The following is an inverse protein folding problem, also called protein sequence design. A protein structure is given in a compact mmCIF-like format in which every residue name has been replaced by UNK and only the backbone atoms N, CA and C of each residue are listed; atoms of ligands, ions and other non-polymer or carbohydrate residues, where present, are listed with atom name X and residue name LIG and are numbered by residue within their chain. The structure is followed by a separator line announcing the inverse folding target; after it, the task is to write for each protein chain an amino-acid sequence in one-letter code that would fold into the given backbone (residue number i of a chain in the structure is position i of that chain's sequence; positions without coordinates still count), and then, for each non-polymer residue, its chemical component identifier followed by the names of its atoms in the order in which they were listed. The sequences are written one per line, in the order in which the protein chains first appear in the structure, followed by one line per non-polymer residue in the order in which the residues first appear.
data_IF_351655487067
#
_entry.id   IF_351655487067
#
_cell.length_a   1.000
_cell.length_b   1.000
_cell.length_c   1.000
_cell.angle_alpha   90.00
_cell.angle_beta   90.00
_cell.angle_gamma   90.00
#
_symmetry.space_group_name_H-M   'P 1'
#
loop_
_entity.id
_entity.type
_entity.pdbx_description
1 polymer ?
#
# COMPACT_ATOMS: atom_id res chain seq x y z
N UNK A 1 -20.32 20.79 29.87
CA UNK A 1 -19.17 20.41 29.30
C UNK A 1 -18.18 21.10 29.98
N UNK A 2 -17.45 20.54 31.19
CA UNK A 2 -16.79 20.85 32.09
C UNK A 2 -14.91 20.93 30.94
N UNK A 3 -14.37 21.86 30.56
CA UNK A 3 -13.19 22.10 29.34
C UNK A 3 -12.25 21.57 30.67
N UNK A 4 -11.28 20.42 30.71
CA UNK A 4 -10.45 20.35 32.01
C UNK A 4 -9.40 20.94 31.39
N UNK A 5 -8.10 22.22 32.21
CA UNK A 5 -7.50 22.68 31.72
C UNK A 5 -6.43 21.32 31.92
N UNK A 6 -4.64 22.59 31.38
CA UNK A 6 -3.63 21.39 31.49
C UNK A 6 -3.42 21.62 32.93
N UNK A 7 -3.52 22.66 33.96
CA UNK A 7 -3.36 22.39 35.06
C UNK A 7 -3.48 21.48 36.51
N UNK A 8 -5.17 20.97 35.88
CA UNK A 8 -5.59 19.82 36.54
C UNK A 8 -4.82 18.59 36.46
N UNK A 9 -3.43 18.47 35.54
CA UNK A 9 -3.35 17.44 35.67
C UNK A 9 -2.32 17.09 36.11
N UNK A 10 -1.70 18.11 36.91
CA UNK A 10 -0.67 18.40 37.76
C UNK A 10 -0.85 18.54 39.21
N UNK A 11 -0.60 17.03 39.91
CA UNK A 11 -0.53 16.88 41.11
C UNK A 11 0.25 17.59 42.22
N UNK A 12 1.00 18.61 41.72
CA UNK A 12 1.31 19.45 42.76
C UNK A 12 1.17 20.90 42.62
N UNK A 13 0.52 21.21 41.14
CA UNK A 13 0.15 22.66 41.20
C UNK A 13 -1.69 22.49 41.43
N UNK A 14 -2.41 21.69 41.44
CA UNK A 14 -3.64 21.14 41.97
C UNK A 14 -3.65 19.99 42.65
N UNK A 15 -3.18 20.25 43.54
CA UNK A 15 -2.81 18.68 44.90
C UNK A 15 -4.62 18.99 45.52
N UNK A 16 -5.49 20.02 45.61
CA UNK A 16 -6.69 19.56 46.07
C UNK A 16 -7.53 18.45 45.10
N UNK A 17 -7.09 18.11 43.96
CA UNK A 17 -7.72 16.99 42.74
C UNK A 17 -7.15 16.08 42.81
N UNK A 18 -6.34 15.91 44.18
CA UNK A 18 -5.94 14.34 44.07
C UNK A 18 -5.94 13.67 45.35
N UNK A 19 -5.65 12.48 45.74
CA UNK A 19 -5.44 11.71 47.01
C UNK A 19 -4.03 11.22 47.17
N UNK A 20 -3.55 11.93 47.87
CA UNK A 20 -2.46 11.32 48.56
C UNK A 20 -2.36 10.40 49.42
N UNK A 21 -2.44 9.33 49.33
CA UNK A 21 -2.13 8.01 50.08
C UNK A 21 -0.85 7.63 50.75
N UNK A 22 0.11 9.38 51.38
CA UNK A 22 1.38 9.44 51.88
C UNK A 22 1.97 10.51 50.65
N UNK A 23 3.13 10.93 50.82
CA UNK A 23 3.96 11.39 50.15
C UNK A 23 3.81 13.67 50.35
N UNK A 24 4.11 14.01 49.80
CA UNK A 24 3.80 15.71 50.11
C UNK A 24 4.49 16.29 48.80
N UNK A 25 3.70 17.44 48.41
CA UNK A 25 3.53 19.04 47.70
C UNK A 25 5.25 19.47 47.72
N UNK A 26 5.93 19.38 46.19
CA UNK A 26 7.09 19.84 46.60
C UNK A 26 7.32 20.97 45.11
N UNK A 27 8.62 21.14 44.88
CA UNK A 27 8.97 21.89 43.76
C UNK A 27 10.07 21.06 42.96
N UNK A 28 10.05 20.42 42.21
CA UNK A 28 10.42 19.56 41.21
C UNK A 28 11.28 20.69 40.24
N UNK A 29 11.85 20.17 38.89
CA UNK A 29 12.51 20.81 37.78
C UNK A 29 11.71 21.34 37.36
N UNK A 30 10.49 20.89 36.87
CA UNK A 30 9.83 21.63 36.00
C UNK A 30 8.58 21.68 37.02
N UNK A 31 8.52 22.76 37.85
CA UNK A 31 7.62 23.23 38.74
C UNK A 31 6.98 22.03 39.99
N UNK A 32 5.80 22.58 40.38
CA UNK A 32 5.16 21.82 41.57
C UNK A 32 5.20 20.60 41.00
N UNK A 33 5.34 19.16 42.08
CA UNK A 33 5.14 17.76 42.11
C UNK A 33 4.21 17.27 42.94
N UNK A 34 3.79 16.33 43.04
CA UNK A 34 3.85 14.94 44.05
C UNK A 34 4.71 14.82 44.17
N UNK A 35 5.54 14.40 45.17
CA UNK A 35 7.03 14.00 45.42
C UNK A 35 5.94 12.53 46.67
N UNK A 36 6.93 11.05 46.35
CA UNK A 36 6.20 9.72 47.06
C UNK A 36 7.97 9.41 47.46
N UNK A 37 7.61 8.95 48.64
CA UNK A 37 8.89 8.80 49.56
C UNK A 37 9.21 7.28 49.79
N UNK A 38 8.15 6.30 49.20
CA UNK A 38 8.10 4.64 49.50
C UNK A 38 7.12 4.15 49.17
N UNK A 39 6.92 3.15 49.97
CA UNK A 39 4.76 2.54 49.42
C UNK A 39 3.46 3.70 49.67
N UNK A 40 3.34 4.07 48.36
CA UNK A 40 2.42 5.32 48.48
C UNK A 40 1.75 5.41 47.44
N UNK A 41 0.64 6.02 47.39
CA UNK A 41 0.12 6.28 45.93
C UNK A 41 -0.68 7.44 46.11
N UNK A 42 -0.79 7.99 44.56
CA UNK A 42 -1.75 9.31 44.08
C UNK A 42 -2.58 8.94 43.39
N UNK A 43 -4.00 9.38 43.86
CA UNK A 43 -5.04 8.66 42.75
C UNK A 43 -5.48 10.10 42.42
N UNK A 44 -5.91 10.46 41.22
CA UNK A 44 -6.89 11.24 40.94
C UNK A 44 -8.77 12.14 41.28
N UNK A 45 -8.83 12.61 42.25
CA UNK A 45 -9.99 12.36 42.60
C UNK A 45 -11.13 12.87 41.63
N UNK A 46 -11.16 13.29 40.93
CA UNK A 46 -11.97 13.80 39.91
C UNK A 46 -12.14 12.89 38.94
N UNK A 47 -13.42 12.30 38.49
CA UNK A 47 -14.00 11.01 37.77
C UNK A 47 -13.85 11.24 37.02
N UNK A 48 -13.50 10.72 35.70
CA UNK A 48 -13.87 11.24 34.25
C UNK A 48 -14.52 10.37 33.67
N UNK A 49 -15.67 10.76 33.36
CA UNK A 49 -16.65 9.83 32.45
C UNK A 49 -16.17 9.19 31.39
N UNK A 50 -16.65 7.69 31.10
CA UNK A 50 -16.06 7.09 30.28
C UNK A 50 -17.88 7.09 29.00
N UNK A 51 -17.66 7.85 28.16
CA UNK A 51 -19.00 8.07 27.24
C UNK A 51 -18.62 7.13 25.96
N UNK A 52 -19.51 6.42 25.18
CA UNK A 52 -19.37 5.54 23.96
C UNK A 52 -18.89 6.60 22.87
N UNK A 53 -17.55 6.41 22.28
CA UNK A 53 -17.20 7.08 20.80
C UNK A 53 -16.24 8.09 21.34
N UNK A 54 -15.90 8.37 22.23
CA UNK A 54 -14.36 8.96 22.56
C UNK A 54 -13.91 7.94 23.69
N UNK A 55 -12.74 8.67 22.70
CA UNK A 55 -11.31 8.21 23.53
C UNK A 55 -10.78 8.69 24.51
N UNK A 56 -10.18 8.15 25.68
CA UNK A 56 -9.53 8.34 26.72
C UNK A 56 -7.94 8.07 26.82
N UNK A 57 -7.01 8.99 27.40
CA UNK A 57 -5.61 8.60 27.21
C UNK A 57 -5.30 8.87 29.21
N UNK A 58 -4.81 7.53 29.12
CA UNK A 58 -3.66 7.62 30.10
C UNK A 58 -2.83 8.39 30.10
N UNK A 59 -1.75 9.29 31.17
CA UNK A 59 -1.23 9.99 31.37
C UNK A 59 -0.60 9.88 32.29
N UNK A 60 0.69 9.71 32.25
CA UNK A 60 1.90 9.94 33.30
C UNK A 60 2.94 10.16 33.15
N UNK A 61 4.07 11.07 34.16
CA UNK A 61 5.06 11.62 34.45
C UNK A 61 5.64 11.51 35.55
N UNK A 62 6.97 10.83 35.52
CA UNK A 62 7.82 10.57 36.89
C UNK A 62 8.71 10.83 36.67
N UNK A 63 9.40 11.12 37.56
CA UNK A 63 10.96 10.87 37.66
C UNK A 63 11.97 10.54 39.24
N UNK A 64 12.41 9.40 38.99
CA UNK A 64 13.44 9.18 40.57
C UNK A 64 14.36 10.32 40.91
N UNK A 65 14.04 10.92 42.03
CA UNK A 65 15.04 12.02 42.56
C UNK A 65 16.25 11.39 43.81
N UNK A 66 15.86 10.79 44.57
CA UNK A 66 17.05 9.53 45.59
C UNK A 66 16.18 8.29 45.22
N UNK A 67 17.50 7.80 44.63
CA UNK A 67 17.69 6.01 44.43
C UNK A 67 17.23 5.08 45.99
N UNK A 68 16.91 4.48 45.93
CA UNK A 68 17.31 3.59 47.24
C UNK A 68 18.61 2.45 47.24
N UNK A 69 18.85 2.12 48.21
CA UNK A 69 20.25 1.36 48.05
C UNK A 69 19.96 -0.15 47.80
N UNK A 70 18.24 -0.54 47.84
CA UNK A 70 18.00 -1.90 46.85
C UNK A 70 16.64 -1.47 45.39
N UNK A 71 17.39 -1.07 44.45
CA UNK A 71 16.31 -0.58 43.50
C UNK A 71 15.63 -1.83 42.58
N UNK A 72 16.10 -2.76 43.03
CA UNK A 72 15.25 -4.23 42.50
C UNK A 72 13.47 -3.94 43.37
N UNK A 73 13.38 -3.39 44.31
CA UNK A 73 11.74 -3.78 44.60
C UNK A 73 10.75 -2.36 44.68
N UNK A 74 11.60 -1.07 43.87
CA UNK A 74 11.35 -0.01 43.97
C UNK A 74 10.34 0.40 42.75
N UNK A 75 9.70 -0.49 42.19
CA UNK A 75 8.68 -0.23 41.00
C UNK A 75 7.88 1.14 41.18
N UNK A 76 7.84 1.58 39.92
CA UNK A 76 6.44 2.49 39.58
C UNK A 76 5.58 2.30 38.68
N UNK A 77 4.33 1.72 39.43
CA UNK A 77 3.09 1.60 38.31
C UNK A 77 2.04 2.88 38.69
N UNK A 78 1.52 2.84 37.32
CA UNK A 78 0.60 3.59 36.56
C UNK A 78 -0.93 3.08 36.07
N UNK A 79 -2.15 3.24 36.25
CA UNK A 79 -3.51 2.49 35.79
C UNK A 79 -4.13 3.28 36.26
N UNK A 80 -5.61 2.66 35.94
CA UNK A 80 -6.39 3.39 36.38
C UNK A 80 -7.74 2.51 37.48
N UNK A 81 -8.35 3.14 38.10
CA UNK A 81 -9.55 2.70 39.20
C UNK A 81 -10.72 2.97 38.16
N UNK A 82 -11.64 1.98 38.31
CA UNK A 82 -12.77 1.51 37.68
C UNK A 82 -14.20 1.79 38.55
N UNK A 83 -15.18 2.92 37.60
CA UNK A 83 -16.03 3.30 38.91
C UNK A 83 -17.26 2.74 38.20
N UNK A 84 -18.52 2.03 38.71
CA UNK A 84 -19.91 2.52 38.10
C UNK A 84 -20.38 3.47 37.97
N UNK A 85 -21.70 3.49 38.10
CA UNK A 85 -22.36 4.83 37.33
C UNK A 85 -22.87 5.16 38.74
N UNK A 86 -22.49 4.98 40.10
CA UNK A 86 -23.20 5.38 41.29
C UNK A 86 -21.38 5.97 42.29
N UNK A 87 -20.12 5.64 40.89
CA UNK A 87 -19.07 6.33 41.28
C UNK A 87 -17.93 5.25 42.70
N UNK A 88 -18.78 4.15 42.53
CA UNK A 88 -18.43 2.85 43.62
C UNK A 88 -17.26 2.26 42.81
N UNK A 89 -16.21 1.68 43.14
CA UNK A 89 -15.10 1.16 42.80
C UNK A 89 -15.28 -0.19 42.47
N UNK A 90 -15.09 -0.45 41.35
CA UNK A 90 -16.05 -1.96 39.99
C UNK A 90 -14.22 -2.71 40.61
N UNK A 91 -13.28 -2.35 39.88
CA UNK A 91 -11.57 -2.81 39.98
C UNK A 91 -10.60 -1.72 40.08
N UNK A 92 -9.03 -2.32 39.87
CA UNK A 92 -7.81 -1.25 39.50
C UNK A 92 -7.84 -2.09 38.30
N UNK A 93 -6.86 -1.48 37.44
CA UNK A 93 -6.04 -2.20 36.40
C UNK A 93 -4.80 -1.16 36.56
N UNK A 94 -3.69 -1.80 36.64
CA UNK A 94 -2.34 -1.92 35.91
C UNK A 94 -1.90 -1.43 34.62
N UNK A 95 -1.80 -0.14 34.31
CA UNK A 95 -1.66 -0.02 33.29
C UNK A 95 -0.08 -0.44 32.20
N UNK A 96 0.64 0.28 33.54
CA UNK A 96 2.50 -0.11 32.92
C UNK A 96 2.97 -0.27 34.43
N UNK A 97 4.63 -0.82 34.40
CA UNK A 97 5.28 -0.70 35.54
C UNK A 97 6.23 -0.19 35.04
N UNK A 98 7.10 0.46 35.51
CA UNK A 98 8.48 0.86 35.73
C UNK A 98 9.32 0.32 36.74
N UNK A 99 10.03 -1.25 36.87
CA UNK A 99 10.23 -1.82 37.47
C UNK A 99 11.24 -1.39 38.17
N UNK A 100 12.22 -0.49 38.28
CA UNK A 100 13.47 -0.42 38.77
C UNK A 100 13.94 1.36 38.07
N UNK A 101 13.21 2.38 38.53
CA UNK A 101 13.58 3.64 37.93
C UNK A 101 14.64 4.23 38.66
N UNK A 102 15.75 4.82 38.17
CA UNK A 102 16.81 5.52 38.75
C UNK A 102 17.08 6.90 38.74
N UNK A 103 17.64 7.50 39.82
CA UNK A 103 17.90 9.07 39.13
C UNK A 103 18.44 9.55 37.74
N UNK A 104 18.79 8.61 37.10
CA UNK A 104 20.32 8.32 36.27
C UNK A 104 19.03 8.77 34.89
N UNK A 105 17.92 7.45 34.61
CA UNK A 105 16.72 7.97 33.74
C UNK A 105 16.14 8.79 33.56
N UNK A 106 16.62 10.13 34.17
CA UNK A 106 15.83 11.25 33.87
C UNK A 106 14.15 11.35 33.81
N UNK A 107 13.40 11.82 33.36
CA UNK A 107 12.14 12.42 33.13
C UNK A 107 11.71 11.15 32.40
N UNK A 108 10.50 10.18 32.59
CA UNK A 108 9.83 9.22 32.32
C UNK A 108 8.65 9.50 32.04
N UNK A 109 7.92 9.09 30.95
CA UNK A 109 6.74 9.39 30.43
C UNK A 109 5.90 8.30 29.58
N UNK A 110 4.77 8.12 29.59
CA UNK A 110 3.38 7.62 29.07
C UNK A 110 2.27 8.00 28.99
N UNK A 111 1.96 7.85 27.56
CA UNK A 111 0.66 8.01 27.05
C UNK A 111 -0.01 6.73 26.49
N UNK A 112 -1.44 6.49 26.90
CA UNK A 112 -1.92 4.67 27.09
C UNK A 112 -3.13 5.27 26.52
N UNK A 113 -3.45 4.55 25.54
CA UNK A 113 -5.44 4.62 24.75
C UNK A 113 -6.00 3.57 25.86
N UNK A 114 -6.95 4.32 26.46
CA UNK A 114 -8.22 3.05 27.47
C UNK A 114 -9.47 3.44 26.43
N UNK A 115 -10.00 1.99 26.24
CA UNK A 115 -10.99 1.82 25.11
C UNK A 115 -12.31 1.35 26.29
N UNK A 116 -13.37 1.37 25.62
CA UNK A 116 -14.34 1.13 26.34
C UNK A 116 -14.78 -0.20 26.09
N UNK A 117 -14.39 -0.82 25.23
CA UNK A 117 -14.25 -2.28 24.73
C UNK A 117 -13.60 -3.10 24.07
N UNK A 118 -13.50 -4.21 23.91
CA UNK A 118 -12.00 -4.79 23.67
C UNK A 118 -11.59 -4.44 21.80
N UNK A 119 -11.61 -3.10 21.92
CA UNK A 119 -11.49 -3.02 20.56
C UNK A 119 -9.79 -2.82 20.57
N UNK A 120 -9.30 -3.31 19.41
CA UNK A 120 -8.12 -4.04 18.87
C UNK A 120 -6.30 -3.39 19.42
N UNK A 121 -7.07 -1.80 19.56
CA UNK A 121 -5.61 -0.94 19.55
C UNK A 121 -5.86 -0.25 21.09
N UNK A 122 -6.56 -0.42 22.05
CA UNK A 122 -6.28 -0.37 23.36
C UNK A 122 -5.52 -0.62 24.44
N UNK A 123 -4.85 -0.02 24.91
CA UNK A 123 -3.55 -0.43 25.66
C UNK A 123 -4.21 -1.02 27.41
N UNK A 124 -5.26 -0.51 27.72
CA UNK A 124 -6.74 -0.65 28.62
C UNK A 124 -8.04 -1.04 28.18
N UNK A 125 -8.63 -1.85 28.45
CA UNK A 125 -9.95 -2.19 28.06
C UNK A 125 -10.70 -1.85 29.63
N UNK A 126 -11.79 -1.25 29.39
CA UNK A 126 -12.95 -0.75 30.55
C UNK A 126 -13.84 -1.80 30.57
N UNK A 127 -13.67 -2.36 32.17
CA UNK A 127 -14.95 -3.97 32.76
C UNK A 127 -15.52 -2.65 32.10
N UNK A 128 -17.17 -4.01 31.78
CA UNK A 128 -18.16 -3.60 30.55
C UNK A 128 -19.33 -2.51 31.92
N UNK A 129 -19.00 -2.89 33.24
CA UNK A 129 -19.59 -1.95 33.98
C UNK A 129 -19.74 -0.84 34.75
N UNK A 130 -18.19 -0.37 33.95
CA UNK A 130 -17.47 1.03 34.42
C UNK A 130 -18.38 2.03 33.62
N UNK A 131 -18.45 3.11 34.10
CA UNK A 131 -18.96 4.55 33.80
C UNK A 131 -18.62 5.66 34.19
N UNK A 132 -17.10 5.45 35.41
CA UNK A 132 -16.23 6.45 35.41
C UNK A 132 -14.55 5.59 35.21
N UNK A 133 -13.72 6.15 35.46
CA UNK A 133 -12.45 6.10 35.56
C UNK A 133 -11.63 7.24 36.28
N UNK A 134 -10.57 6.82 37.40
CA UNK A 134 -9.37 7.65 38.17
C UNK A 134 -8.15 7.22 37.62
N UNK A 135 -7.62 7.88 37.08
CA UNK A 135 -5.78 7.41 37.01
C UNK A 135 -5.16 7.56 38.63
N UNK A 136 -4.35 6.19 38.54
CA UNK A 136 -3.37 6.39 39.83
C UNK A 136 -1.82 6.58 39.21
N UNK A 137 -1.31 6.48 40.13
CA UNK A 137 0.45 6.18 39.83
C UNK A 137 0.45 6.10 41.63
N UNK A 138 1.83 4.77 41.61
CA UNK A 138 1.84 4.18 42.96
C UNK A 138 3.24 3.62 42.95
N UNK A 139 3.99 4.17 44.20
CA UNK A 139 5.53 3.64 43.65
C UNK A 139 5.74 2.31 44.92
N UNK A 140 6.50 1.61 45.03
CA UNK A 140 6.91 0.67 45.97
C UNK A 140 8.40 0.40 46.57
N UNK A 141 8.34 -0.18 47.54
CA UNK A 141 9.83 0.33 48.07
C UNK A 141 10.29 1.17 48.80
N UNK A 142 11.23 1.33 49.33
CA UNK A 142 11.58 2.38 50.36
C UNK A 142 12.91 3.04 50.32
N UNK A 143 12.93 4.00 51.21
CA UNK A 143 14.08 5.00 51.05
C UNK A 143 14.66 5.56 49.63
N UNK A 144 13.70 5.65 48.92
CA UNK A 144 13.58 6.39 48.12
C UNK A 144 12.87 7.68 47.70
N UNK A 145 13.06 8.74 46.58
CA UNK A 145 12.48 9.61 46.19
C UNK A 145 11.65 9.71 44.54
N UNK A 146 10.41 9.80 44.84
CA UNK A 146 9.74 9.50 43.02
C UNK A 146 8.80 11.24 43.18
N UNK A 147 9.14 12.21 41.68
CA UNK A 147 8.61 13.09 41.56
C UNK A 147 7.42 12.45 40.96
N UNK A 148 6.11 13.00 40.98
CA UNK A 148 4.95 12.86 39.65
C UNK A 148 4.89 14.16 39.52
N UNK A 149 4.89 14.15 38.38
CA UNK A 149 4.49 15.38 37.40
C UNK A 149 3.36 15.46 37.07
N UNK A 150 2.92 14.74 36.16
CA UNK A 150 1.53 14.51 35.53
C UNK A 150 0.97 13.03 36.03
N UNK A 151 -0.27 13.18 36.33
CA UNK A 151 -0.87 12.08 36.84
C UNK A 151 -2.70 12.40 36.09
N UNK A 152 -2.92 11.98 34.85
CA UNK A 152 -4.36 12.14 34.17
C UNK A 152 -5.00 11.10 33.22
N UNK A 153 -5.84 11.07 33.28
CA UNK A 153 -7.25 10.16 32.23
C UNK A 153 -7.49 11.20 31.78
N UNK A 154 -7.52 11.83 30.70
CA UNK A 154 -8.27 13.04 29.61
C UNK A 154 -8.98 12.28 28.85
N UNK A 155 -10.23 12.78 28.40
CA UNK A 155 -10.63 12.87 27.06
C UNK A 155 -9.62 13.43 25.64
N UNK A 156 -9.66 12.32 24.65
CA UNK A 156 -8.85 12.64 23.98
C UNK A 156 -9.23 13.85 23.08
N UNK A 157 -9.04 15.56 23.29
CA UNK A 157 -9.54 16.23 21.58
C UNK A 157 -8.41 16.63 21.12
N UNK A 158 -7.88 15.58 21.26
CA UNK A 158 -6.28 15.89 20.40
C UNK A 158 -6.26 14.39 19.58
N UNK A 159 -6.66 14.32 18.28
CA UNK A 159 -6.29 13.14 17.52
C UNK A 159 -4.68 12.75 17.70
N UNK A 160 -4.48 11.62 19.14
CA UNK A 160 -4.16 11.42 18.70
C UNK A 160 -4.07 9.84 17.36
N UNK A 161 -2.18 10.79 16.69
CA UNK A 161 -2.39 10.06 15.22
C UNK A 161 -1.78 9.00 15.61
N UNK A 162 -2.59 7.96 15.98
CA UNK A 162 -2.84 6.89 15.14
C UNK A 162 -3.23 7.13 13.79
N UNK A 163 -2.73 7.43 12.18
CA UNK A 163 -3.00 7.12 11.05
C UNK A 163 -4.48 6.47 10.61
N UNK A 164 -5.39 6.33 11.06
CA UNK A 164 -6.92 5.71 11.07
C UNK A 164 -8.23 6.51 11.42
N UNK A 165 -8.15 7.54 11.13
CA UNK A 165 -10.08 7.71 10.69
C UNK A 165 -11.00 7.93 12.33
N UNK A 166 -10.40 9.12 12.88
CA UNK A 166 -11.46 9.56 13.13
C UNK A 166 -13.23 9.99 12.64
N UNK A 167 -13.60 9.69 12.07
CA UNK A 167 -14.49 9.60 10.81
C UNK A 167 -15.11 8.45 10.02
N UNK A 168 -14.84 7.03 10.86
CA UNK A 168 -15.43 6.00 10.31
C UNK A 168 -15.66 5.91 9.22
N UNK A 169 -14.46 5.96 7.89
CA UNK A 169 -13.87 5.40 7.40
C UNK A 169 -13.06 4.13 7.62
N UNK A 170 -12.37 3.48 6.59
CA UNK A 170 -11.47 2.10 7.30
C UNK A 170 -10.98 2.85 5.76
N UNK A 171 -9.14 2.58 6.31
CA UNK A 171 -8.31 2.53 4.90
C UNK A 171 -8.38 0.82 4.43
N UNK A 172 -8.94 0.02 5.10
CA UNK A 172 -9.33 -1.05 4.74
C UNK A 172 -9.10 -1.99 3.34
N UNK A 173 -9.24 -1.02 2.24
CA UNK A 173 -9.21 -1.44 1.24
C UNK A 173 -8.00 -0.73 0.55
N UNK A 174 -6.79 -0.57 1.25
CA UNK A 174 -5.52 -0.04 0.71
C UNK A 174 -4.62 -0.68 1.34
N UNK A 175 -3.57 -1.23 0.69
CA UNK A 175 -2.42 -2.08 1.26
C UNK A 175 -1.12 -1.23 1.25
N UNK A 176 -0.31 -1.05 2.22
CA UNK A 176 0.54 -0.30 2.34
C UNK A 176 2.36 -1.16 1.77
N UNK A 177 2.69 -0.49 0.95
CA UNK A 177 4.63 -0.91 0.71
C UNK A 177 5.05 0.42 1.49
N UNK A 178 6.29 0.28 2.34
CA UNK A 178 7.41 1.02 2.38
C UNK A 178 8.96 0.68 2.22
N UNK A 179 10.09 1.25 2.11
CA UNK A 179 11.31 0.76 2.19
C UNK A 179 11.73 0.72 3.58
N UNK A 180 10.91 0.50 4.57
CA UNK A 180 11.52 0.04 5.55
C UNK A 180 10.38 -0.94 6.46
N UNK A 181 9.32 -1.30 5.16
CA UNK A 181 8.69 -2.40 5.81
C UNK A 181 9.06 -4.03 5.96
N UNK A 182 7.92 -4.47 6.47
CA UNK A 182 8.38 -6.25 6.70
C UNK A 182 6.67 -6.85 5.87
N UNK A 183 7.46 -7.98 5.44
CA UNK A 183 6.61 -8.80 4.58
C UNK A 183 5.71 -9.87 5.55
N UNK A 184 6.15 -9.95 6.87
CA UNK A 184 5.73 -10.07 7.94
C UNK A 184 4.07 -9.76 8.29
N UNK A 185 4.10 -8.35 8.19
CA UNK A 185 2.79 -7.43 8.74
C UNK A 185 1.69 -7.69 7.71
N UNK A 186 0.46 -6.71 8.04
CA UNK A 186 -0.66 -7.43 7.24
C UNK A 186 -0.42 -6.29 5.97
N UNK A 187 -0.01 -5.05 6.04
CA UNK A 187 -0.33 -4.17 4.87
C UNK A 187 -1.35 -3.06 5.08
N UNK A 188 -2.60 -3.34 5.78
CA UNK A 188 -3.64 -2.51 6.41
C UNK A 188 -3.51 -1.20 7.08
N UNK A 189 -2.43 -0.86 7.03
CA UNK A 189 -1.88 0.32 7.85
C UNK A 189 -0.78 0.76 7.32
N UNK A 190 -0.32 2.10 7.66
CA UNK A 190 1.20 2.93 7.22
C UNK A 190 2.12 2.08 8.07
N UNK A 191 2.14 2.46 9.28
CA UNK A 191 2.84 1.58 10.29
C UNK A 191 2.75 0.04 10.17
N UNK A 192 2.02 -0.69 9.67
CA UNK A 192 1.86 -1.73 8.92
C UNK A 192 1.93 -2.18 7.49
N UNK A 193 3.29 -1.53 6.90
CA UNK A 193 3.43 -1.84 5.46
C UNK A 193 3.85 -2.69 5.25
N UNK A 194 4.07 -3.72 4.15
CA UNK A 194 5.04 -4.73 3.94
C UNK A 194 6.33 -3.97 2.92
N UNK A 195 7.08 -4.76 3.26
CA UNK A 195 8.67 -4.55 1.97
C UNK A 195 8.08 -4.62 0.55
N UNK A 196 7.66 -5.87 0.39
CA UNK A 196 7.68 -6.00 -1.28
C UNK A 196 6.92 -5.76 -2.34
N UNK A 197 6.59 -5.50 -3.16
CA UNK A 197 5.01 -5.02 -4.09
C UNK A 197 4.11 -5.97 -4.45
N UNK A 198 5.30 -7.44 -4.37
CA UNK A 198 4.62 -8.78 -4.78
C UNK A 198 3.67 -8.96 -3.26
N UNK A 199 4.15 -9.23 -2.30
CA UNK A 199 3.68 -9.33 -0.87
C UNK A 199 2.42 -8.45 -0.84
N UNK A 200 2.05 -7.08 -1.21
CA UNK A 200 1.15 -6.24 -1.13
C UNK A 200 0.18 -6.87 -2.20
N UNK A 201 0.31 -7.38 -3.40
CA UNK A 201 0.30 -8.27 -4.11
C UNK A 201 -0.83 -9.20 -3.83
N UNK A 202 0.08 -10.19 -3.50
CA UNK A 202 -0.76 -11.09 -2.65
C UNK A 202 -1.64 -10.97 -1.61
N UNK A 203 -1.40 -9.85 -0.67
CA UNK A 203 -2.60 -9.62 0.55
C UNK A 203 -3.90 -9.39 -0.13
N UNK A 204 -3.95 -8.26 -1.61
CA UNK A 204 -4.91 -7.95 -2.53
C UNK A 204 -5.82 -9.06 -3.03
N UNK A 205 -4.76 -10.37 -3.82
CA UNK A 205 -5.10 -11.36 -3.80
C UNK A 205 -6.14 -12.15 -2.82
N UNK A 206 -5.67 -11.93 -1.86
CA UNK A 206 -6.30 -12.66 -0.87
C UNK A 206 -7.67 -12.21 -0.31
N UNK A 207 -7.81 -10.75 -0.52
CA UNK A 207 -8.28 -9.75 0.17
C UNK A 207 -10.31 -10.27 -0.28
N UNK A 208 -10.38 -10.80 -2.24
CA UNK A 208 -11.35 -10.67 -2.85
C UNK A 208 -12.27 -9.55 -2.91
N UNK A 209 -12.43 -8.44 -2.43
CA UNK A 209 -12.96 -7.25 -2.24
C UNK A 209 -11.81 -6.57 -3.26
N UNK A 210 -12.20 -4.86 -3.64
CA UNK A 210 -11.58 -3.85 -4.25
C UNK A 210 -10.64 -3.39 -3.37
N UNK A 211 -9.45 -3.29 -3.82
CA UNK A 211 -8.39 -3.01 -2.92
C UNK A 211 -7.54 -2.22 -4.00
N UNK A 212 -6.85 -1.23 -3.66
CA UNK A 212 -5.29 -0.58 -3.43
C UNK A 212 -4.08 -0.66 -3.33
N UNK A 213 -3.18 -0.76 -3.68
CA UNK A 213 -1.54 -1.10 -3.72
C UNK A 213 -0.99 0.83 -3.35
N UNK A 214 -1.01 1.05 -2.23
CA UNK A 214 0.25 2.30 -2.03
C UNK A 214 1.39 2.36 -2.03
N UNK A 215 2.28 2.42 -2.18
CA UNK A 215 3.91 2.59 -2.48
C UNK A 215 4.52 3.81 -1.76
N UNK A 216 5.22 3.42 -0.91
CA UNK A 216 5.91 4.10 -0.27
C UNK A 216 7.00 5.04 -1.20
N UNK A 217 7.84 6.30 -1.10
CA UNK A 217 9.05 6.42 -1.46
C UNK A 217 10.18 5.60 -1.41
N UNK A 218 11.17 5.22 -2.17
CA UNK A 218 11.92 4.43 -1.96
C UNK A 218 12.48 3.13 -3.38
N UNK A 219 13.42 2.63 -2.95
CA UNK A 219 14.05 1.71 -4.11
C UNK A 219 13.54 0.17 -3.74
N UNK A 220 12.92 -0.49 -4.58
CA UNK A 220 12.17 -1.60 -4.19
C UNK A 220 12.59 -2.53 -5.67
N UNK A 221 13.34 -3.63 -5.43
CA UNK A 221 13.60 -4.70 -6.03
C UNK A 221 12.67 -5.81 -6.39
N UNK A 222 12.51 -6.41 -7.84
CA UNK A 222 11.62 -7.00 -8.35
C UNK A 222 12.10 -8.18 -9.23
N UNK A 223 11.77 -9.33 -8.97
CA UNK A 223 11.20 -10.44 -10.44
C UNK A 223 10.83 -10.07 -11.54
N UNK A 224 10.15 -9.10 -11.17
CA UNK A 224 9.46 -8.73 -12.45
C UNK A 224 8.06 -9.65 -12.56
N UNK A 225 6.98 -9.69 -13.38
CA UNK A 225 5.85 -10.47 -13.57
C UNK A 225 4.96 -10.43 -12.38
N UNK A 226 4.91 -8.55 -11.95
CA UNK A 226 3.63 -8.79 -10.86
C UNK A 226 2.60 -8.88 -11.60
N UNK A 227 1.98 -10.28 -11.41
CA UNK A 227 0.23 -10.22 -11.79
C UNK A 227 -0.55 -9.71 -11.06
N UNK A 228 -1.17 -8.60 -11.16
CA UNK A 228 -1.90 -7.55 -10.43
C UNK A 228 -3.68 -8.10 -10.63
N UNK A 229 -3.58 -8.48 -9.54
CA UNK A 229 -5.58 -8.93 -9.36
C UNK A 229 -6.25 -7.94 -9.78
N UNK A 230 -7.60 -8.59 -10.87
CA UNK A 230 -8.64 -7.87 -11.27
C UNK A 230 -9.46 -6.60 -10.78
N UNK A 231 -9.74 -7.26 -9.22
CA UNK A 231 -9.96 -6.06 -7.93
C UNK A 231 -9.17 -5.19 -7.48
N UNK A 232 -7.85 -5.49 -7.76
CA UNK A 232 -6.83 -4.62 -7.53
C UNK A 232 -7.31 -3.46 -8.65
N UNK A 233 -7.63 -1.95 -7.63
CA UNK A 233 -8.22 -0.46 -8.68
C UNK A 233 -7.17 -0.02 -8.46
N UNK A 234 -5.35 -0.06 -8.31
CA UNK A 234 -4.88 0.18 -8.41
C UNK A 234 -3.16 0.34 -7.46
N UNK A 235 -1.94 0.29 -8.59
CA UNK A 235 -1.07 0.37 -7.67
C UNK A 235 -0.35 1.94 -8.25
N UNK A 236 -0.06 2.52 -6.90
CA UNK A 236 -0.24 3.67 -6.77
C UNK A 236 1.24 4.09 -5.82
N UNK A 237 2.27 5.07 -6.56
CA UNK A 237 3.11 5.44 -6.16
C UNK A 237 2.51 6.57 -4.54
N UNK A 238 3.11 6.80 -3.66
CA UNK A 238 2.90 7.93 -2.39
C UNK A 238 3.08 9.73 -3.29
N UNK A 239 4.07 9.01 -3.93
CA UNK A 239 4.48 10.50 -4.63
C UNK A 239 4.62 10.38 -6.13
N UNK A 240 5.44 11.34 -7.28
CA UNK A 240 5.47 11.60 -8.30
C UNK A 240 6.85 10.33 -8.92
N UNK A 241 7.08 10.14 -9.93
CA UNK A 241 8.59 9.54 -10.44
C UNK A 241 9.75 10.25 -9.91
N UNK A 242 10.51 9.66 -9.83
CA UNK A 242 11.61 10.11 -9.29
C UNK A 242 11.92 9.14 -7.91
N UNK A 243 11.04 9.43 -7.04
CA UNK A 243 11.07 9.28 -5.34
C UNK A 243 10.77 7.67 -5.81
N UNK A 244 9.98 6.69 -6.39
CA UNK A 244 9.29 5.30 -5.75
C UNK A 244 10.20 4.68 -7.22
N UNK A 245 10.96 3.69 -6.76
CA UNK A 245 12.25 3.22 -7.80
C UNK A 245 11.94 2.02 -7.67
N UNK A 246 11.64 1.39 -9.48
CA UNK A 246 11.00 0.02 -9.52
C UNK A 246 12.51 -0.66 -10.17
N UNK A 247 13.35 -1.33 -9.96
CA UNK A 247 14.69 -2.01 -10.16
C UNK A 247 15.03 -3.73 -10.30
N UNK A 248 15.53 -4.04 -11.12
CA UNK A 248 15.15 -5.70 -12.05
C UNK A 248 16.08 -6.65 -10.82
N UNK A 249 15.63 -7.47 -10.01
CA UNK A 249 16.78 -7.92 -9.14
C UNK A 249 17.93 -8.73 -10.32
N UNK A 250 18.84 -8.89 -9.93
CA UNK A 250 20.10 -9.96 -11.20
C UNK A 250 19.27 -11.13 -11.94
N UNK A 251 19.23 -11.21 -13.31
CA UNK A 251 18.95 -12.20 -13.71
C UNK A 251 17.64 -11.75 -14.28
N UNK A 252 16.74 -10.61 -14.29
CA UNK A 252 15.49 -10.87 -14.20
C UNK A 252 15.09 -9.36 -15.06
N UNK A 253 16.05 -8.74 -15.62
CA UNK A 253 16.04 -7.64 -16.61
C UNK A 253 15.62 -7.03 -17.53
N UNK A 254 15.21 -8.43 -18.00
CA UNK A 254 14.31 -9.05 -19.16
C UNK A 254 12.74 -8.88 -18.95
N UNK A 255 12.47 -9.14 -17.51
CA UNK A 255 10.50 -9.29 -17.70
C UNK A 255 10.52 -8.32 -17.51
N UNK A 256 8.88 -8.57 -18.10
CA UNK A 256 7.84 -7.56 -17.95
C UNK A 256 7.63 -7.13 -16.62
N UNK A 257 7.57 -5.88 -16.01
CA UNK A 257 7.31 -5.36 -14.74
C UNK A 257 5.63 -6.14 -13.66
N UNK A 258 5.16 -4.78 -14.42
CA UNK A 258 3.23 -4.66 -14.15
C UNK A 258 2.53 -5.66 -15.12
N UNK A 259 2.40 -6.45 -14.89
CA UNK A 259 1.12 -7.57 -15.44
C UNK A 259 -0.03 -7.24 -14.86
N UNK A 260 -0.99 -6.14 -15.86
CA UNK A 260 -2.46 -5.66 -15.26
C UNK A 260 -3.36 -6.41 -16.43
N UNK A 261 -4.49 -6.70 -15.16
CA UNK A 261 -5.43 -7.21 -15.43
C UNK A 261 -6.66 -6.12 -16.48
N UNK A 262 -7.85 -6.46 -16.14
CA UNK A 262 -8.81 -5.58 -16.45
C UNK A 262 -9.22 -4.50 -15.18
N UNK A 263 -9.05 -3.29 -16.57
CA UNK A 263 -9.20 -2.01 -15.41
C UNK A 263 -7.77 -1.51 -15.20
N UNK A 264 -6.99 -2.80 -14.71
CA UNK A 264 -6.22 -2.36 -13.76
C UNK A 264 -5.37 -0.72 -14.27
N UNK A 265 -4.81 -0.26 -12.80
CA UNK A 265 -4.44 0.97 -13.04
C UNK A 265 -2.71 0.99 -12.52
N UNK A 266 -1.75 1.79 -12.85
CA UNK A 266 -0.65 2.12 -12.06
C UNK A 266 0.03 3.55 -12.55
N UNK A 267 0.54 4.30 -11.37
CA UNK A 267 1.12 5.60 -11.58
C UNK A 267 2.25 5.53 -10.52
N UNK A 268 2.97 6.30 -10.82
CA UNK A 268 3.80 7.48 -10.34
C UNK A 268 5.56 6.83 -9.96
N UNK A 269 5.44 5.81 -10.79
CA UNK A 269 7.10 4.77 -10.81
C UNK A 269 7.44 5.14 -11.73
N UNK A 270 9.22 4.93 -11.38
CA UNK A 270 10.43 5.13 -11.66
C UNK A 270 11.04 3.68 -12.15
N UNK A 271 10.94 3.45 -13.22
CA UNK A 271 11.66 2.30 -13.73
C UNK A 271 13.01 2.29 -13.80
N UNK A 272 14.16 1.71 -13.38
CA UNK A 272 15.23 2.28 -13.31
C UNK A 272 16.22 0.80 -13.18
N UNK A 273 17.49 0.87 -13.16
CA UNK A 273 18.60 -0.09 -12.61
C UNK A 273 18.78 -1.63 -13.40
N UNK A 274 18.35 -0.98 -14.97
CA UNK A 274 18.88 -1.77 -16.08
C UNK A 274 17.82 -2.10 -16.70
N UNK A 275 16.17 -2.43 -16.58
CA UNK A 275 15.52 -3.00 -17.32
C UNK A 275 15.73 -2.86 -19.33
N UNK A 276 15.79 -4.15 -19.71
CA UNK A 276 16.16 -4.13 -20.89
C UNK A 276 15.26 -4.78 -21.88
N UNK A 277 14.67 -4.63 -22.96
CA UNK A 277 13.83 -5.46 -24.09
C UNK A 277 14.09 -7.26 -24.03
N UNK A 278 13.57 -7.76 -24.75
CA UNK A 278 14.82 -9.02 -24.90
C UNK A 278 14.56 -9.28 -26.53
N UNK A 279 13.82 -8.48 -27.45
CA UNK A 279 14.27 -7.89 -28.79
C UNK A 279 14.00 -6.59 -29.09
N UNK A 280 14.40 -6.01 -29.91
CA UNK A 280 14.20 -4.51 -31.01
C UNK A 280 13.22 -4.67 -31.74
N UNK A 281 13.03 -5.96 -32.20
CA UNK A 281 12.16 -5.92 -33.93
C UNK A 281 10.86 -6.69 -33.58
N UNK A 282 11.11 -7.77 -32.57
CA UNK A 282 9.98 -8.63 -32.05
C UNK A 282 9.73 -8.79 -30.54
N UNK A 283 9.81 -7.47 -29.53
CA UNK A 283 9.97 -7.69 -28.49
C UNK A 283 8.45 -8.55 -27.80
N UNK A 284 8.88 -9.19 -26.82
CA UNK A 284 8.20 -10.29 -25.67
C UNK A 284 8.08 -9.40 -24.48
N UNK A 285 9.09 -8.90 -23.95
CA UNK A 285 9.21 -8.73 -22.90
C UNK A 285 9.95 -7.52 -22.28
N UNK A 286 10.48 -7.46 -21.00
CA UNK A 286 10.86 -6.31 -20.82
C UNK A 286 10.32 -4.52 -20.58
N UNK A 287 8.99 -4.66 -20.38
CA UNK A 287 8.38 -3.37 -20.14
C UNK A 287 7.46 -3.48 -19.29
N UNK A 288 7.78 -1.93 -18.58
CA UNK A 288 6.83 -1.57 -17.37
C UNK A 288 5.87 -2.08 -17.44
N UNK A 289 5.18 -1.77 -18.01
CA UNK A 289 3.55 -2.09 -18.17
C UNK A 289 3.09 -3.35 -19.37
N UNK A 290 2.50 -4.14 -19.28
CA UNK A 290 1.82 -4.92 -19.91
C UNK A 290 0.72 -5.65 -19.53
N UNK A 291 -0.26 -6.50 -20.39
CA UNK A 291 -1.38 -7.10 -19.75
C UNK A 291 -0.96 -8.54 -18.86
N UNK A 292 -1.20 -8.74 -18.18
CA UNK A 292 -1.55 -10.00 -17.58
C UNK A 292 -2.35 -11.63 -18.34
N UNK A 293 -1.09 -12.42 -18.23
CA UNK A 293 -1.63 -13.65 -19.45
C UNK A 293 -2.97 -14.08 -18.78
N UNK A 294 -4.00 -14.38 -20.14
CA UNK A 294 -5.08 -15.13 -19.71
C UNK A 294 -6.19 -14.56 -19.40
N UNK A 295 -6.19 -12.82 -18.87
CA UNK A 295 -6.95 -11.50 -18.43
C UNK A 295 -8.04 -11.31 -19.44
N UNK A 296 -9.13 -10.70 -19.42
CA UNK A 296 -10.74 -10.89 -19.94
C UNK A 296 -10.14 -8.93 -20.00
N UNK A 297 -9.86 -8.59 -21.09
CA UNK A 297 -10.00 -6.72 -20.60
C UNK A 297 -11.08 -6.24 -21.68
N UNK A 298 -12.00 -6.12 -20.43
CA UNK A 298 -12.78 -5.13 -20.54
C UNK A 298 -13.09 -3.99 -20.69
N UNK A 299 -12.23 -3.37 -19.54
CA UNK A 299 -11.77 -1.94 -19.46
C UNK A 299 -10.56 -1.70 -19.25
N UNK A 300 -10.68 -0.41 -19.52
CA UNK A 300 -9.09 -0.14 -20.22
C UNK A 300 -8.01 0.11 -18.93
N UNK A 301 -6.44 -0.54 -19.38
CA UNK A 301 -5.68 -0.57 -18.60
C UNK A 301 -5.11 0.52 -18.77
N UNK A 302 -4.54 1.38 -17.59
CA UNK A 302 -3.74 2.76 -17.21
C UNK A 302 -2.56 2.75 -16.77
N UNK A 303 -1.45 3.70 -17.43
CA UNK A 303 -0.15 3.60 -17.08
C UNK A 303 -0.03 5.19 -17.45
N UNK A 304 -0.26 5.96 -15.64
CA UNK A 304 -0.16 7.35 -15.89
C UNK A 304 0.96 7.94 -15.07
N UNK A 305 1.65 8.68 -15.51
CA UNK A 305 3.07 9.67 -14.74
C UNK A 305 3.81 8.24 -14.17
N UNK A 306 4.48 7.73 -15.46
CA UNK A 306 5.28 6.72 -15.17
C UNK A 306 6.61 7.31 -16.03
N UNK A 307 7.73 6.28 -15.73
CA UNK A 307 8.80 6.77 -16.22
C UNK A 307 9.71 5.26 -16.26
N UNK A 308 10.30 5.20 -18.00
CA UNK A 308 11.12 4.12 -17.76
C UNK A 308 12.50 4.45 -18.10
N UNK A 309 13.35 4.59 -16.90
CA UNK A 309 14.83 5.84 -17.25
C UNK A 309 15.71 4.56 -17.26
N UNK A 310 16.85 4.55 -18.04
CA UNK A 310 17.79 3.95 -18.00
C UNK A 310 19.34 4.95 -17.03
N UNK A 311 19.55 4.17 -15.62
CA UNK A 311 20.23 4.81 -15.44
C UNK A 311 21.96 4.34 -15.88
N UNK A 312 22.58 5.57 -16.28
CA UNK A 312 23.44 5.21 -16.23
C UNK A 312 24.66 6.48 -16.74
N UNK A 313 25.73 6.46 -16.84
CA UNK A 313 26.76 7.87 -17.13
C UNK A 313 26.35 8.05 -18.14
N UNK A 314 25.98 9.58 -18.94
CA UNK A 314 26.06 10.62 -20.41
C UNK A 314 26.91 9.95 -20.91
N UNK A 315 28.13 9.87 -20.53
CA UNK A 315 29.37 9.26 -21.74
C UNK A 315 29.18 7.91 -22.18
N UNK A 316 28.27 7.15 -21.70
CA UNK A 316 27.27 6.10 -22.79
C UNK A 316 26.62 6.37 -24.51
N UNK A 317 26.83 7.74 -24.58
CA UNK A 317 25.93 7.62 -26.44
C UNK A 317 27.18 8.62 -26.99
N UNK A 318 28.62 8.28 -27.19
CA UNK A 318 29.26 9.33 -27.96
C UNK A 318 28.79 8.43 -29.51
N UNK A 319 28.50 9.24 -30.97
CA UNK A 319 28.39 9.15 -32.00
C UNK A 319 29.91 8.81 -32.66
N UNK A 320 29.61 7.49 -34.01
CA UNK A 320 28.31 7.40 -34.42
C UNK A 320 27.43 6.37 -33.63
N UNK A 321 26.27 6.72 -33.97
CA UNK A 321 25.26 5.37 -33.62
C UNK A 321 25.20 4.40 -34.77
N UNK A 322 25.03 3.04 -34.57
CA UNK A 322 24.98 2.04 -35.42
C UNK A 322 23.67 1.59 -35.34
N UNK A 323 22.82 2.71 -35.59
CA UNK A 323 21.15 1.91 -35.78
C UNK A 323 20.88 0.81 -36.83
N UNK A 324 21.74 1.23 -37.60
CA UNK A 324 21.30 -0.27 -38.78
C UNK A 324 21.59 -1.93 -38.47
N UNK A 325 22.98 -1.98 -36.90
CA UNK A 325 22.87 -2.75 -36.76
C UNK A 325 22.44 -2.50 -34.84
N UNK A 326 21.48 -1.84 -34.52
CA UNK A 326 20.85 -1.96 -33.27
C UNK A 326 21.78 -1.60 -32.15
N UNK A 327 22.34 -0.37 -32.51
CA UNK A 327 23.06 0.07 -31.68
C UNK A 327 24.09 -0.53 -30.74
N UNK A 328 25.21 -1.67 -30.86
CA UNK A 328 25.33 -2.68 -29.80
C UNK A 328 26.13 -2.10 -28.41
N UNK A 329 26.63 -1.12 -28.54
CA UNK A 329 27.18 0.06 -27.87
C UNK A 329 26.71 0.48 -27.10
N UNK A 330 25.54 0.85 -26.99
CA UNK A 330 24.43 0.94 -26.21
C UNK A 330 23.97 -0.02 -25.63
N UNK A 331 23.75 -1.05 -26.25
CA UNK A 331 23.03 -2.40 -25.56
C UNK A 331 21.40 -1.95 -25.46
N UNK A 332 20.48 -3.29 -25.12
CA UNK A 332 19.26 -2.68 -25.09
C UNK A 332 18.56 -1.91 -23.97
N UNK A 333 17.79 -1.40 -24.17
CA UNK A 333 17.02 -0.40 -23.13
C UNK A 333 15.61 -1.24 -22.62
N UNK A 334 15.12 -0.80 -21.81
CA UNK A 334 13.90 -1.10 -21.35
C UNK A 334 12.41 -0.66 -22.26
N UNK A 335 11.46 -0.77 -21.83
CA UNK A 335 10.20 -0.88 -22.76
C UNK A 335 9.18 -0.13 -21.59
N UNK A 336 7.96 0.75 -21.95
CA UNK A 336 7.30 1.82 -20.81
C UNK A 336 6.04 0.63 -21.35
N UNK A 337 5.39 0.39 -22.39
CA UNK A 337 4.43 -0.32 -22.32
C UNK A 337 4.35 -1.36 -23.86
N UNK A 338 4.05 -2.91 -23.29
CA UNK A 338 3.80 -3.67 -24.50
C UNK A 338 2.36 -3.98 -24.48
N UNK A 339 0.99 -3.92 -25.27
CA UNK A 339 0.35 -4.16 -25.75
C UNK A 339 0.33 -5.47 -26.29
N UNK A 340 -0.40 -6.81 -26.31
CA UNK A 340 -0.30 -7.41 -26.75
C UNK A 340 -1.66 -7.99 -26.76
N UNK A 341 -2.16 -8.66 -28.14
CA UNK A 341 -3.52 -9.35 -27.90
C UNK A 341 -3.53 -10.90 -27.64
N UNK A 342 -1.97 -11.33 -27.85
CA UNK A 342 -1.90 -13.08 -28.26
C UNK A 342 -1.83 -13.72 -26.63
N UNK A 343 -1.46 -12.39 -25.52
CA UNK A 343 -1.54 -13.33 -23.99
C UNK A 343 -2.64 -12.96 -23.25
N UNK A 344 -3.69 -12.09 -24.05
CA UNK A 344 -4.78 -11.99 -23.13
C UNK A 344 -5.99 -13.61 -23.69
N UNK A 345 -7.60 -13.32 -22.81
CA UNK A 345 -8.39 -13.64 -23.13
C UNK A 345 -8.59 -13.26 -24.65
N UNK A 346 -9.87 -14.11 -25.75
CA UNK A 346 -9.99 -14.21 -26.74
C UNK A 346 -11.28 -13.42 -26.40
N UNK A 347 -11.94 -13.44 -25.83
CA UNK A 347 -12.87 -12.92 -25.15
C UNK A 347 -12.82 -10.98 -24.94
N UNK A 348 -11.36 -10.85 -24.76
CA UNK A 348 -10.96 -9.19 -25.07
C UNK A 348 -11.04 -8.76 -26.48
N UNK A 349 -12.46 -8.12 -26.52
CA UNK A 349 -12.88 -8.16 -28.10
C UNK A 349 -11.58 -6.51 -28.14
N UNK A 350 -11.46 -6.22 -27.54
CA UNK A 350 -10.70 -4.46 -27.67
C UNK A 350 -9.32 -4.29 -26.83
N UNK A 351 -8.55 -5.01 -26.57
CA UNK A 351 -7.70 -5.10 -25.41
C UNK A 351 -6.81 -3.60 -25.58
N UNK A 352 -7.05 -2.80 -24.23
CA UNK A 352 -6.07 -1.52 -24.60
C UNK A 352 -5.31 -0.90 -23.37
N UNK A 353 -4.55 -0.78 -23.59
CA UNK A 353 -3.58 -0.06 -22.73
C UNK A 353 -3.62 1.71 -22.84
N UNK A 354 -3.81 2.67 -22.21
CA UNK A 354 -3.72 3.92 -22.23
C UNK A 354 -3.06 4.66 -21.15
N UNK A 355 -2.16 5.46 -22.03
CA UNK A 355 -1.27 5.87 -20.76
C UNK A 355 -1.28 7.83 -21.40
N UNK A 356 -0.92 8.02 -19.88
CA UNK A 356 -1.09 10.08 -19.88
C UNK A 356 0.28 10.23 -19.24
N UNK A 357 1.04 10.47 -19.95
CA UNK A 357 1.93 11.19 -19.08
C UNK A 357 3.03 9.64 -18.98
N UNK A 358 3.24 8.70 -19.30
CA UNK A 358 4.15 7.66 -19.10
C UNK A 358 5.32 7.98 -20.32
N UNK A 359 6.53 7.78 -19.71
CA UNK A 359 7.83 8.56 -20.62
C UNK A 359 8.60 7.88 -20.80
N UNK A 360 9.19 7.49 -22.29
CA UNK A 360 10.36 6.48 -22.80
C UNK A 360 11.50 7.12 -22.12
N UNK A 361 12.46 7.56 -21.59
CA UNK A 361 14.11 7.88 -21.23
C UNK A 361 15.10 6.96 -20.95
N UNK A 362 14.94 6.03 -22.04
CA UNK A 362 15.28 4.64 -22.48
C UNK A 362 16.33 5.04 -23.99
N UNK A 363 17.48 5.18 -23.28
CA UNK A 363 18.38 4.60 -24.71
C UNK A 363 18.46 3.69 -25.48
N UNK A 364 18.13 3.31 -26.50
CA UNK A 364 18.21 1.67 -27.30
C UNK A 364 17.11 1.06 -26.90
N UNK A 365 16.34 1.46 -26.51
CA UNK A 365 14.79 0.91 -25.99
C UNK A 365 13.82 0.85 -26.38
N UNK A 366 12.27 0.43 -26.06
CA UNK A 366 11.64 0.29 -27.21
C UNK A 366 10.47 1.49 -25.92
N UNK A 367 9.50 2.52 -26.60
CA UNK A 367 8.82 2.91 -26.01
C UNK A 367 7.60 2.69 -26.01
N UNK A 368 6.67 2.37 -27.10
CA UNK A 368 5.73 1.81 -26.92
C UNK A 368 5.19 0.34 -27.76
N UNK A 369 4.75 -0.64 -27.93
CA UNK A 369 4.72 -1.94 -28.49
C UNK A 369 3.36 -2.05 -28.44
N UNK A 370 2.41 -1.98 -29.53
CA UNK A 370 1.31 -2.68 -29.60
C UNK A 370 1.41 -3.60 -30.74
N UNK A 371 0.74 -5.03 -30.20
CA UNK A 371 0.99 -6.27 -31.33
C UNK A 371 -0.60 -7.11 -31.49
N UNK A 372 0.03 -7.71 -31.99
CA UNK A 372 -1.41 -8.90 -32.45
C UNK A 372 -2.90 -8.23 -32.24
N UNK A 373 -3.26 -7.29 -32.77
CA UNK A 373 -4.16 -6.63 -32.92
C UNK A 373 -4.60 -5.46 -31.53
N UNK A 374 -3.81 -5.56 -30.55
CA UNK A 374 -3.81 -4.88 -29.18
C UNK A 374 -3.76 -3.56 -29.59
N UNK A 375 -4.03 -2.82 -28.38
CA UNK A 375 -4.45 -0.98 -28.89
C UNK A 375 -3.57 -0.42 -27.60
N UNK A 376 -3.36 0.63 -27.96
CA UNK A 376 -2.66 2.01 -27.32
C UNK A 376 -3.14 2.96 -27.63
N UNK A 377 -3.28 3.72 -26.60
CA UNK A 377 -3.92 5.06 -26.50
C UNK A 377 -3.24 5.64 -25.65
N UNK A 378 -2.30 6.81 -26.48
CA UNK A 378 -0.82 7.31 -25.83
C UNK A 378 -0.97 8.83 -25.88
N UNK A 379 -1.45 9.17 -24.54
CA UNK A 379 -2.07 11.20 -24.62
C UNK A 379 -0.67 11.52 -23.71
N UNK A 380 -0.32 12.83 -24.27
CA UNK A 380 0.77 13.54 -23.63
C UNK A 380 2.00 12.34 -23.09
N UNK A 381 2.69 11.89 -24.00
CA UNK A 381 3.56 10.63 -23.92
C UNK A 381 4.66 11.36 -24.78
N UNK A 382 5.66 11.44 -23.98
CA UNK A 382 7.21 12.08 -24.85
C UNK A 382 7.82 10.82 -24.61
N UNK A 383 8.28 10.69 -25.58
CA UNK A 383 9.29 9.51 -26.11
C UNK A 383 11.03 10.17 -26.35
N UNK A 384 11.92 9.73 -25.50
CA UNK A 384 13.26 9.87 -25.61
C UNK A 384 14.27 8.74 -26.28
N UNK A 385 15.44 9.20 -26.96
CA UNK A 385 16.79 8.27 -27.09
C UNK A 385 15.85 6.81 -27.03
N UNK A 386 14.96 6.64 -27.49
CA UNK A 386 14.36 4.94 -27.57
C UNK A 386 15.22 4.44 -29.03
N UNK A 387 15.30 3.61 -29.35
CA UNK A 387 15.88 3.00 -30.65
C UNK A 387 14.12 3.14 -31.53
N UNK A 388 12.92 2.57 -30.94
CA UNK A 388 11.64 2.34 -31.49
C UNK A 388 10.87 3.12 -30.77
N UNK A 389 10.40 4.10 -30.34
CA UNK A 389 9.17 5.16 -29.89
C UNK A 389 8.00 4.42 -29.95
N UNK A 390 7.16 4.24 -31.11
CA UNK A 390 6.00 3.81 -31.05
C UNK A 390 5.95 2.83 -32.10
N UNK A 391 5.69 1.16 -31.94
CA UNK A 391 6.11 0.39 -32.73
C UNK A 391 4.47 -0.09 -32.67
N UNK A 392 4.08 -0.69 -33.67
CA UNK A 392 2.77 -1.43 -34.12
C UNK A 392 3.53 -2.72 -34.87
N UNK A 393 2.81 -3.44 -34.52
CA UNK A 393 3.33 -4.91 -34.98
C UNK A 393 1.89 -6.08 -35.27
N UNK A 394 1.88 -6.54 -36.43
CA UNK A 394 1.07 -7.79 -36.85
C UNK A 394 -0.55 -7.25 -36.28
N UNK A 395 -0.65 -6.29 -36.89
CA UNK A 395 -1.99 -5.84 -36.60
C UNK A 395 -2.38 -4.81 -35.64
N UNK A 396 -1.60 -4.59 -34.74
CA UNK A 396 -1.36 -3.71 -32.96
C UNK A 396 -1.49 -2.24 -34.10
N UNK A 397 -2.64 -1.55 -32.98
CA UNK A 397 -2.62 -0.18 -33.57
C UNK A 397 -1.96 1.05 -32.27
N UNK A 398 -2.24 2.28 -32.13
CA UNK A 398 -1.02 3.12 -31.22
C UNK A 398 -2.00 4.62 -32.10
N UNK A 399 -2.97 5.13 -31.05
CA UNK A 399 -3.03 6.49 -31.10
C UNK A 399 -2.38 6.73 -30.37
N UNK A 400 -1.70 8.57 -30.80
CA UNK A 400 -0.95 9.48 -29.86
C UNK A 400 -1.43 10.46 -30.08
N UNK A 401 -1.83 11.06 -29.15
CA UNK A 401 -2.23 12.56 -28.92
C UNK A 401 -1.75 13.62 -27.69
N UNK A 402 -1.35 14.79 -28.58
CA UNK A 402 -0.19 15.43 -27.81
C UNK A 402 0.89 14.92 -27.49
N UNK A 403 1.15 14.13 -28.27
CA UNK A 403 2.66 13.49 -27.87
C UNK A 403 3.97 13.83 -28.69
N UNK A 404 5.15 13.67 -28.11
CA UNK A 404 6.04 13.87 -28.71
C UNK A 404 7.57 12.94 -29.19
N UNK A 405 8.35 12.58 -29.88
CA UNK A 405 9.30 12.13 -30.54
C UNK A 405 10.89 13.10 -30.09
N UNK A 406 12.03 12.44 -29.03
CA UNK A 406 13.00 13.51 -29.22
C UNK A 406 14.19 12.38 -29.22
N UNK A 407 14.85 12.45 -30.28
CA UNK A 407 16.10 12.01 -30.01
C UNK A 407 16.63 9.95 -30.38
N UNK A 408 15.77 9.43 -30.70
CA UNK A 408 15.32 8.21 -31.29
C UNK A 408 15.69 8.01 -32.89
N UNK A 409 16.07 6.16 -33.30
CA UNK A 409 16.71 6.04 -34.41
C UNK A 409 15.38 6.00 -35.22
N UNK A 410 14.25 5.43 -34.50
CA UNK A 410 12.53 5.75 -35.28
C UNK A 410 11.67 6.11 -34.61
N UNK A 411 11.13 7.07 -34.98
CA UNK A 411 9.63 7.80 -34.67
C UNK A 411 8.58 6.80 -34.43
N UNK A 412 8.15 6.45 -35.55
CA UNK A 412 6.83 5.89 -35.69
C UNK A 412 7.43 4.26 -36.85
N UNK A 413 7.36 3.07 -36.15
CA UNK A 413 6.86 2.13 -36.68
C UNK A 413 6.03 1.16 -36.94
N UNK A 414 5.56 0.80 -37.72
CA UNK A 414 4.15 0.25 -37.82
C UNK A 414 4.40 -0.93 -39.26
N UNK A 415 4.63 -2.02 -38.58
CA UNK A 415 3.87 -3.70 -39.98
C UNK A 415 2.76 -4.34 -39.44
N UNK A 416 2.51 -5.15 -40.32
CA UNK A 416 1.94 -6.08 -40.61
C UNK A 416 0.59 -5.69 -40.82
N UNK A 417 -0.65 -6.44 -41.25
CA UNK A 417 -1.93 -6.42 -41.23
C UNK A 417 -2.95 -7.14 -40.52
N UNK A 418 -4.05 -6.36 -40.13
CA UNK A 418 -5.43 -7.44 -39.46
C UNK A 418 -6.01 -7.57 -40.14
N UNK A 419 -6.57 -8.84 -40.80
CA UNK A 419 -7.68 -9.50 -41.26
C UNK A 419 -8.75 -9.12 -40.49
N UNK A 420 -9.45 -8.34 -41.03
CA UNK A 420 -11.05 -8.03 -40.16
C UNK A 420 -11.93 -8.93 -41.25
N UNK A 421 -12.95 -9.69 -40.28
CA UNK A 421 -13.72 -10.13 -40.89
C UNK A 421 -14.63 -9.42 -40.37
N UNK A 422 -15.29 -8.57 -41.62
CA UNK A 422 -16.89 -7.74 -41.90
C UNK A 422 -17.97 -8.65 -41.97
N UNK A 423 -18.38 -9.03 -40.52
CA UNK A 423 -19.88 -10.29 -41.04
C UNK A 423 -20.57 -9.90 -41.41
N UNK A 424 -20.78 -8.57 -41.75
CA UNK A 424 -22.11 -7.82 -42.64
C UNK A 424 -21.43 -7.90 -44.33
N UNK A 425 -20.32 -7.87 -44.66
CA UNK A 425 -19.81 -8.08 -45.88
C UNK A 425 -18.36 -9.21 -46.46
N UNK A 426 -18.85 -10.65 -45.90
CA UNK A 426 -18.63 -11.67 -46.78
C UNK A 426 -19.84 -12.17 -47.71
N UNK A 427 -19.04 -11.74 -48.51
CA UNK A 427 -19.44 -11.89 -50.01
C UNK A 427 -20.38 -13.55 -49.56
N UNK A 428 -21.11 -13.94 -50.12
CA UNK A 428 -22.06 -15.13 -49.68
C UNK A 428 -21.30 -16.38 -49.83
N UNK A 429 -20.41 -16.15 -51.13
CA UNK A 429 -19.26 -16.83 -51.74
C UNK A 429 -18.11 -18.16 -50.80
N UNK A 430 -18.39 -17.31 -49.45
CA UNK A 430 -16.96 -18.19 -48.98
C UNK A 430 -17.56 -19.63 -48.29
N UNK A 431 -18.70 -20.22 -48.28
CA UNK A 431 -19.11 -20.84 -47.51
C UNK A 431 -19.33 -21.91 -48.62
N UNK A 432 -18.83 -21.48 -49.97
CA UNK A 432 -19.00 -22.44 -51.30
C UNK A 432 -17.23 -22.50 -51.54
N UNK A 433 -16.03 -22.06 -50.99
CA UNK A 433 -14.94 -22.09 -51.26
C UNK A 433 -14.30 -23.16 -50.27
N UNK A 434 -15.13 -23.56 -49.73
CA UNK A 434 -14.64 -25.12 -48.17
C UNK A 434 -15.36 -25.51 -48.03
N UNK A 435 -16.52 -26.46 -49.57
CA UNK A 435 -17.47 -27.29 -49.79
C UNK A 435 -16.77 -28.64 -47.86
N UNK A 436 -16.30 -29.33 -48.50
CA UNK A 436 -15.35 -30.00 -47.75
C UNK A 436 -15.16 -30.06 -46.24
N UNK A 437 -14.91 -28.21 -45.57
CA UNK A 437 -14.68 -27.93 -44.25
C UNK A 437 -16.29 -28.05 -43.89
N UNK A 438 -17.01 -27.34 -45.20
CA UNK A 438 -18.63 -26.91 -44.29
C UNK A 438 -19.57 -28.31 -43.84
N UNK A 439 -19.13 -29.05 -44.97
CA UNK A 439 -19.78 -30.96 -44.89
C UNK A 439 -19.14 -31.23 -43.80
N UNK A 440 -18.10 -31.13 -42.98
CA UNK A 440 -17.73 -31.71 -41.90
C UNK A 440 -17.92 -31.01 -40.68
N UNK A 441 -18.64 -29.73 -40.50
CA UNK A 441 -18.98 -28.89 -39.77
C UNK A 441 -19.91 -29.10 -39.27
N UNK A 442 -21.00 -29.33 -40.42
CA UNK A 442 -22.63 -29.30 -40.72
C UNK A 442 -23.04 -31.20 -40.09
N UNK A 443 -22.01 -32.12 -40.33
CA UNK A 443 -22.50 -33.61 -40.48
C UNK A 443 -21.37 -33.80 -38.93
N UNK A 444 -20.86 -33.18 -38.09
CA UNK A 444 -20.60 -33.01 -36.83
C UNK A 444 -21.30 -32.51 -36.05
N UNK A 445 -22.39 -31.66 -36.59
CA UNK A 445 -22.88 -30.01 -35.57
C UNK A 445 -23.23 -30.91 -34.03
N UNK A 446 -23.97 -31.91 -34.42
CA UNK A 446 -24.68 -32.55 -33.03
C UNK A 446 -23.43 -32.91 -31.85
N UNK A 447 -22.00 -33.31 -32.47
CA UNK A 447 -21.00 -33.55 -31.70
C UNK A 447 -20.32 -32.57 -31.15
N UNK A 448 -20.08 -31.45 -31.99
CA UNK A 448 -19.95 -30.44 -31.67
C UNK A 448 -20.65 -29.69 -30.46
N UNK A 449 -21.80 -29.32 -30.62
CA UNK A 449 -23.01 -29.03 -29.51
C UNK A 449 -22.75 -29.44 -27.90
N UNK A 450 -22.63 -31.40 -28.23
CA UNK A 450 -22.68 -32.25 -27.24
C UNK A 450 -21.15 -31.76 -26.71
N UNK A 451 -20.09 -31.92 -26.74
CA UNK A 451 -18.83 -31.34 -27.05
C UNK A 451 -18.88 -30.05 -25.85
N UNK A 452 -19.49 -29.58 -26.63
CA UNK A 452 -19.59 -27.78 -26.48
C UNK A 452 -20.22 -27.25 -24.69
N UNK A 453 -21.37 -28.14 -25.00
CA UNK A 453 -22.28 -28.53 -23.97
C UNK A 453 -21.58 -29.40 -22.70
N UNK A 454 -21.05 -30.10 -22.78
CA UNK A 454 -20.41 -30.87 -21.70
C UNK A 454 -19.48 -29.99 -21.48
N UNK A 455 -18.77 -29.88 -21.82
CA UNK A 455 -17.45 -28.92 -21.53
C UNK A 455 -18.19 -27.49 -20.60
N UNK A 456 -18.86 -26.84 -20.84
CA UNK A 456 -19.57 -25.95 -20.33
C UNK A 456 -20.22 -26.51 -18.72
N UNK A 457 -21.07 -27.48 -18.99
CA UNK A 457 -21.64 -28.25 -17.80
C UNK A 457 -20.15 -28.66 -17.18
N UNK A 458 -18.96 -28.99 -16.97
CA UNK A 458 -17.92 -29.80 -16.54
C UNK A 458 -17.57 -28.18 -16.14
N UNK A 459 -17.63 -26.84 -16.48
CA UNK A 459 -17.43 -25.87 -15.97
C UNK A 459 -18.44 -25.29 -14.94
N UNK A 460 -19.27 -26.02 -14.80
CA UNK A 460 -20.48 -25.05 -13.51
C UNK A 460 -21.53 -25.04 -14.44
N UNK A 461 -21.89 -24.60 -15.77
CA UNK A 461 -22.89 -23.57 -16.36
C UNK A 461 -23.73 -25.06 -16.70
N UNK A 462 -25.00 -24.48 -15.53
CA UNK A 462 -26.11 -25.82 -15.77
C UNK A 462 -27.09 -25.55 -17.27
N UNK A 463 -27.51 -24.19 -16.72
CA UNK A 463 -28.82 -23.64 -17.38
C UNK A 463 -29.01 -22.30 -18.31
N UNK A 464 -27.58 -22.12 -18.51
CA UNK A 464 -27.78 -21.09 -20.05
C UNK A 464 -27.28 -19.29 -19.30
N UNK A 465 -27.91 -19.23 -17.96
CA UNK A 465 -27.54 -18.11 -17.04
C UNK A 465 -27.16 -18.74 -15.54
N UNK A 466 -26.37 -19.19 -15.50
CA UNK A 466 -25.63 -19.36 -14.07
C UNK A 466 -26.07 -18.18 -13.25
N UNK A 467 -26.95 -18.43 -12.36
CA UNK A 467 -26.96 -17.44 -11.26
C UNK A 467 -25.58 -18.04 -9.80
N UNK A 468 -24.40 -16.63 -10.08
CA UNK A 468 -23.25 -16.45 -9.86
C UNK A 468 -22.75 -15.12 -9.24
#
# INVERSE_FOLDING_TARGET
MQTYTALEHRPGDTPTLYALDGGTVAVGADGKIARLTGLQKLVGLTPVPLEPGIDHVLRAAWRRVIDSPDPASDAVTIGVIWLDADKAVLSQTVAHTDPAPRVADGRRTIALLVGLDAADDAALTAPAAARYAQPFVETFGAAHATDVEICALERSTLALVSPSLANGYSEERIFYVAQDGDNSRTGEGRDRAVRDIEAARDLVAASGDPAAIYVYPGTYQTQGHIDVPDHCTGVISATAARATKIVPAPGYEERNVFRMGNGGYVQGFSFEGGWRVDDLDDPTEGFAISFRPGAVINRTVYAHNIVMYRTGDPVLIPPPLDRANQNPMVGRGGGVILADRAVVSPYSVFPQIMAWGATPSNPNGIGYCARNGAFINAINAIAIWSHKQYMALDGGLIIASGCASQAGDWSLWSEGYRTRVEPYSAADTLIDSYPTAAGAIESNETAITDAMWDHLVAQGYVDGLSTG
#
